data_IF_773878117415
#
_entry.id   IF_773878117415
#
_cell.length_a   1.000
_cell.length_b   1.000
_cell.length_c   1.000
_cell.angle_alpha   90.00
_cell.angle_beta   90.00
_cell.angle_gamma   90.00
#
_symmetry.space_group_name_H-M   'P 1'
#
loop_
_entity.id
_entity.type
_entity.pdbx_description
1 polymer ?
#
# COMPACT_ATOMS: atom_id res chain seq x y z
N UNK A 1 -4.62 2.98 18.42
CA UNK A 1 -5.68 3.33 18.15
C UNK A 1 -5.91 3.21 16.71
N UNK A 2 -7.45 3.18 16.48
CA UNK A 2 -8.32 2.56 14.92
C UNK A 2 -7.63 4.15 14.14
N UNK A 3 -7.78 3.97 12.96
CA UNK A 3 -7.47 5.34 11.93
C UNK A 3 -8.46 5.04 10.96
N UNK A 4 -9.36 6.26 10.80
CA UNK A 4 -10.80 5.93 9.96
C UNK A 4 -10.39 7.12 8.89
N UNK A 5 -10.58 6.20 7.42
CA UNK A 5 -10.15 7.37 6.09
C UNK A 5 -11.37 7.71 5.91
N UNK A 6 -12.43 9.01 5.71
CA UNK A 6 -12.94 9.37 5.02
C UNK A 6 -12.71 9.83 3.59
N UNK A 7 -13.43 9.15 2.45
CA UNK A 7 -13.93 9.41 1.36
C UNK A 7 -13.85 11.11 0.76
N UNK A 8 -14.82 11.98 1.37
CA UNK A 8 -15.26 13.41 1.10
C UNK A 8 -14.53 13.91 2.67
N UNK A 9 -13.84 15.22 2.28
CA UNK A 9 -13.99 15.81 3.29
C UNK A 9 -15.56 16.54 4.21
N UNK A 10 -15.54 16.91 5.33
CA UNK A 10 -16.54 17.34 6.40
C UNK A 10 -16.12 16.55 7.71
N UNK A 11 -17.66 17.27 8.44
CA UNK A 11 -17.71 16.53 9.60
C UNK A 11 -18.31 15.12 10.08
N UNK A 12 -18.75 14.46 10.90
CA UNK A 12 -19.57 13.52 10.99
C UNK A 12 -19.88 14.01 12.44
N UNK A 13 -20.82 12.87 12.73
CA UNK A 13 -22.16 13.16 13.70
C UNK A 13 -21.55 13.10 15.08
N UNK A 14 -20.74 12.42 15.08
CA UNK A 14 -19.71 12.11 16.57
C UNK A 14 -18.88 13.87 16.80
N UNK A 15 -18.49 14.45 15.70
CA UNK A 15 -18.00 16.01 15.74
C UNK A 15 -16.54 15.56 14.94
N UNK A 16 -16.04 14.56 15.16
CA UNK A 16 -14.41 14.40 13.93
C UNK A 16 -14.73 14.87 12.92
N UNK A 17 -13.54 15.53 11.97
CA UNK A 17 -13.59 16.85 11.05
C UNK A 17 -12.18 16.22 10.30
N UNK A 18 -13.17 16.27 9.02
CA UNK A 18 -12.18 15.35 7.64
C UNK A 18 -11.38 16.97 7.16
N UNK A 19 -10.22 17.23 6.65
CA UNK A 19 -10.03 18.88 6.10
C UNK A 19 -9.86 18.52 5.24
N UNK A 20 -9.67 17.36 4.18
CA UNK A 20 -9.18 16.90 2.40
C UNK A 20 -10.26 15.77 2.36
N UNK A 21 -10.53 15.52 1.31
CA UNK A 21 -11.29 14.53 0.33
C UNK A 21 -9.57 12.93 0.64
N UNK A 22 -10.25 12.29 1.74
CA UNK A 22 -9.29 10.67 1.87
C UNK A 22 -8.36 11.04 2.95
N UNK A 23 -8.63 12.34 3.78
CA UNK A 23 -8.16 12.15 5.08
C UNK A 23 -8.31 11.12 6.10
N UNK A 24 -7.69 11.01 7.10
CA UNK A 24 -7.18 10.30 8.17
C UNK A 24 -7.24 10.47 8.97
N UNK A 25 -8.56 10.47 10.11
CA UNK A 25 -8.60 10.63 11.62
C UNK A 25 -8.39 9.96 12.38
N UNK A 26 -7.77 9.83 13.58
CA UNK A 26 -7.51 8.99 14.60
C UNK A 26 -9.00 9.17 15.89
N UNK A 27 -9.45 7.44 15.49
CA UNK A 27 -11.30 7.74 16.52
C UNK A 27 -10.74 6.78 17.59
N UNK A 28 -10.72 7.41 19.02
CA UNK A 28 -10.34 6.92 20.00
C UNK A 28 -11.62 5.19 20.50
N UNK A 29 -13.07 5.93 20.15
CA UNK A 29 -14.06 4.99 20.30
C UNK A 29 -14.49 3.73 19.25
N UNK A 30 -14.10 2.89 19.66
CA UNK A 30 -14.36 1.45 18.76
C UNK A 30 -15.80 0.96 18.24
N UNK A 31 -16.47 1.75 19.02
CA UNK A 31 -17.96 1.57 18.48
C UNK A 31 -18.66 2.48 17.50
N UNK A 32 -17.66 4.10 17.99
CA UNK A 32 -17.88 4.93 16.92
C UNK A 32 -16.88 4.51 15.12
N UNK A 33 -16.43 4.08 15.26
CA UNK A 33 -15.34 3.17 14.45
C UNK A 33 -16.28 2.74 13.61
N UNK A 34 -16.91 1.53 14.28
CA UNK A 34 -17.73 0.40 13.57
C UNK A 34 -19.19 1.14 13.32
N UNK A 35 -20.07 2.19 14.09
CA UNK A 35 -20.60 2.87 13.47
C UNK A 35 -20.65 3.25 11.67
N UNK A 36 -19.47 4.27 11.87
CA UNK A 36 -18.89 4.62 10.64
C UNK A 36 -19.16 3.92 9.32
N UNK A 37 -18.19 2.75 9.59
CA UNK A 37 -17.77 1.65 8.82
C UNK A 37 -18.80 1.00 8.10
N UNK A 38 -20.65 1.30 8.95
CA UNK A 38 -21.46 0.34 8.60
C UNK A 38 -22.50 1.16 7.69
N UNK A 39 -21.93 2.61 7.30
CA UNK A 39 -22.71 3.70 6.75
C UNK A 39 -22.03 3.80 5.18
N UNK A 40 -23.20 2.81 4.45
CA UNK A 40 -22.74 2.93 3.51
C UNK A 40 -22.37 3.93 1.81
N UNK A 41 -22.95 5.05 2.52
CA UNK A 41 -22.79 6.45 1.66
C UNK A 41 -21.72 7.21 2.49
N UNK A 42 -21.19 7.28 3.80
CA UNK A 42 -20.50 7.91 4.00
C UNK A 42 -19.10 7.96 3.52
N UNK A 43 -18.41 6.83 3.18
CA UNK A 43 -17.17 6.91 2.51
C UNK A 43 -16.68 6.52 3.42
N UNK A 44 -16.75 5.86 4.54
CA UNK A 44 -15.66 5.71 5.77
C UNK A 44 -14.64 4.35 5.56
N UNK A 45 -13.49 4.49 5.82
CA UNK A 45 -12.80 2.85 5.29
C UNK A 45 -11.76 3.29 6.81
N UNK A 46 -11.91 1.70 7.39
CA UNK A 46 -10.33 1.40 8.83
C UNK A 46 -9.02 1.27 7.87
N UNK A 47 -8.02 1.92 8.57
CA UNK A 47 -6.93 2.16 7.88
C UNK A 47 -6.13 1.67 9.43
N UNK A 48 -5.58 0.25 9.17
CA UNK A 48 -4.64 0.13 10.46
C UNK A 48 -3.13 0.90 10.11
N UNK A 49 -2.93 1.27 10.55
CA UNK A 49 -1.48 2.07 11.10
C UNK A 49 -0.82 1.02 11.57
N UNK A 50 -0.06 -0.07 10.55
CA UNK A 50 0.70 -1.13 10.32
C UNK A 50 0.59 -1.72 9.04
N UNK A 51 -0.36 -1.55 8.16
CA UNK A 51 -0.03 -2.09 6.59
C UNK A 51 0.88 -1.29 5.68
N UNK A 52 2.14 -0.89 6.14
CA UNK A 52 3.60 -0.69 5.27
C UNK A 52 3.45 -2.04 4.85
N UNK A 53 2.89 -2.74 3.70
CA UNK A 53 3.01 -3.71 3.43
C UNK A 53 2.66 -4.52 2.06
N UNK A 54 1.87 -3.53 1.62
CA UNK A 54 1.18 -3.49 0.36
C UNK A 54 2.14 -2.82 -1.16
N UNK A 55 3.03 -2.57 -0.81
CA UNK A 55 3.82 -1.74 -2.38
C UNK A 55 5.30 -2.07 -2.12
N UNK A 56 5.26 -3.74 -1.42
CA UNK A 56 6.95 -4.56 -1.44
C UNK A 56 6.84 -5.81 -1.88
N UNK A 57 5.19 -6.26 -2.32
CA UNK A 57 4.58 -7.57 -2.49
C UNK A 57 4.76 -7.79 -3.89
N UNK A 58 5.61 -7.35 -4.82
CA UNK A 58 6.00 -7.41 -6.01
C UNK A 58 7.74 -7.46 -6.41
N UNK A 59 8.51 -7.88 -5.15
CA UNK A 59 10.08 -7.23 -5.18
C UNK A 59 10.48 -8.95 -5.38
N UNK A 60 9.87 -10.30 -5.43
CA UNK A 60 10.39 -11.58 -5.71
C UNK A 60 9.44 -12.19 -6.85
N UNK A 61 9.76 -11.53 -8.40
CA UNK A 61 10.14 -12.67 -9.57
C UNK A 61 11.45 -13.25 -9.21
N UNK A 62 11.11 -14.46 -8.58
CA UNK A 62 12.62 -14.71 -8.61
C UNK A 62 12.13 -16.00 -10.30
N UNK A 63 12.84 -15.50 -10.70
CA UNK A 63 13.12 -16.25 -12.50
C UNK A 63 14.48 -17.12 -12.11
N UNK A 64 14.14 -18.15 -11.26
CA UNK A 64 14.88 -19.07 -11.32
C UNK A 64 14.31 -20.33 -12.57
N UNK A 65 15.03 -19.78 -13.80
CA UNK A 65 14.60 -21.04 -14.42
C UNK A 65 16.19 -20.86 -15.51
N UNK A 66 17.16 -21.49 -15.41
CA UNK A 66 18.17 -22.00 -15.28
C UNK A 66 17.72 -23.23 -16.73
N UNK A 67 18.04 -23.72 -17.68
CA UNK A 67 19.36 -24.47 -17.43
C UNK A 67 21.00 -24.08 -18.65
N UNK A 68 21.67 -24.55 -18.51
CA UNK A 68 22.85 -24.63 -19.46
C UNK A 68 22.88 -24.99 -20.75
N UNK A 69 23.40 -24.33 -21.35
CA UNK A 69 24.18 -25.31 -22.36
C UNK A 69 25.28 -24.39 -23.49
N UNK A 70 27.10 -24.61 -23.35
CA UNK A 70 27.75 -24.47 -24.70
C UNK A 70 27.93 -23.62 -24.71
N UNK A 71 29.62 -23.21 -25.04
CA UNK A 71 30.26 -22.47 -25.82
C UNK A 71 31.43 -21.94 -25.49
N UNK A 72 32.37 -23.08 -25.10
CA UNK A 72 33.91 -22.97 -25.12
C UNK A 72 34.28 -21.93 -26.71
N UNK A 73 35.29 -21.22 -26.14
CA UNK A 73 36.59 -20.63 -26.99
C UNK A 73 36.45 -19.16 -26.75
N UNK A 74 36.91 -18.27 -26.26
CA UNK A 74 38.62 -18.59 -26.51
C UNK A 74 39.17 -17.99 -27.80
N UNK A 75 39.28 -16.83 -27.40
CA UNK A 75 40.92 -15.73 -28.23
C UNK A 75 40.42 -14.52 -27.87
N UNK A 76 41.34 -13.64 -27.20
CA UNK A 76 42.24 -13.00 -27.57
C UNK A 76 43.35 -13.54 -28.56
N UNK A 77 43.88 -12.43 -29.65
CA UNK A 77 44.15 -10.74 -29.39
C UNK A 77 44.25 -9.98 -30.48
N UNK A 78 44.04 -9.07 -31.09
CA UNK A 78 45.12 -8.22 -31.08
C UNK A 78 45.00 -6.30 -31.69
N UNK A 79 45.52 -5.49 -31.23
CA UNK A 79 46.05 -3.68 -31.93
C UNK A 79 46.07 -4.02 -32.94
N UNK A 80 45.10 -2.79 -33.84
CA UNK A 80 45.64 -2.34 -34.73
C UNK A 80 44.36 -1.39 -34.89
N UNK A 81 45.18 0.09 -35.38
CA UNK A 81 45.93 0.74 -35.51
C UNK A 81 45.45 2.44 -34.97
#
# INVERSE_FOLDING_TARGET
>A
MPLIRKAQAGSDSYGHTWPEDGAVVEVDDPEQVAALLTIPDGGFSEVTPGTRGDWEEFAEVSESDAPKSGGRRGRRPASTE
#
